data_IF_750541474454
#
_entry.id   IF_750541474454
#
_cell.length_a   1.000
_cell.length_b   1.000
_cell.length_c   1.000
_cell.angle_alpha   90.00
_cell.angle_beta   90.00
_cell.angle_gamma   90.00
#
_symmetry.space_group_name_H-M   'P 1'
#
loop_
_entity.id
_entity.type
_entity.pdbx_description
1 polymer ?
#
# COMPACT_ATOMS: atom_id res chain seq x y z
N UNK A 1 -4.40 -9.23 -24.32
CA UNK A 1 -4.19 -7.79 -23.11
C UNK A 1 -5.05 -8.07 -22.12
N UNK A 2 -6.38 -8.04 -22.04
CA UNK A 2 -7.01 -7.33 -21.16
C UNK A 2 -7.05 -8.62 -19.95
N UNK A 3 -7.03 -9.67 -20.52
CA UNK A 3 -6.68 -11.08 -19.16
C UNK A 3 -5.28 -11.08 -18.08
N UNK A 4 -4.45 -10.11 -18.86
CA UNK A 4 -3.31 -9.58 -18.22
C UNK A 4 -3.46 -8.54 -17.28
N UNK A 5 -4.16 -7.34 -17.64
CA UNK A 5 -4.40 -6.67 -17.09
C UNK A 5 -5.42 -6.33 -16.09
N UNK A 6 -5.74 -7.46 -16.53
CA UNK A 6 -6.95 -8.21 -14.97
C UNK A 6 -6.17 -8.23 -13.90
N UNK A 7 -5.66 -9.77 -14.52
CA UNK A 7 -4.10 -10.13 -13.66
C UNK A 7 -3.18 -9.12 -12.36
N UNK A 8 -2.90 -8.26 -13.58
CA UNK A 8 -2.34 -7.06 -13.09
C UNK A 8 -2.81 -6.67 -11.67
N UNK A 9 -3.49 -6.24 -12.18
CA UNK A 9 -5.20 -5.18 -11.07
C UNK A 9 -5.11 -6.27 -10.22
N UNK A 10 -5.38 -7.45 -10.30
CA UNK A 10 -6.00 -8.32 -8.98
C UNK A 10 -4.50 -8.23 -8.10
N UNK A 11 -3.48 -8.20 -8.68
CA UNK A 11 -2.28 -7.97 -7.61
C UNK A 11 -1.98 -7.30 -6.85
N UNK A 12 -2.08 -5.87 -8.02
CA UNK A 12 -2.08 -4.35 -7.07
C UNK A 12 -2.70 -4.63 -6.03
N UNK A 13 -4.18 -4.75 -6.29
CA UNK A 13 -4.97 -4.45 -4.96
C UNK A 13 -4.66 -5.97 -3.86
N UNK A 14 -4.18 -6.71 -4.43
CA UNK A 14 -3.92 -8.26 -3.18
C UNK A 14 -3.26 -7.64 -1.96
N UNK A 15 -2.02 -7.05 -2.70
CA UNK A 15 -0.89 -6.38 -1.89
C UNK A 15 -1.13 -5.21 -1.64
N UNK A 16 -1.60 -4.20 -2.23
CA UNK A 16 -2.02 -3.08 -1.16
C UNK A 16 -3.04 -3.12 0.10
N UNK A 17 -3.83 -4.20 0.25
CA UNK A 17 -4.62 -5.07 1.18
C UNK A 17 -3.78 -5.47 2.31
N UNK A 18 -2.43 -6.26 1.91
CA UNK A 18 -1.91 -6.65 2.90
C UNK A 18 -1.01 -5.83 3.45
N UNK A 19 -0.59 -4.58 2.46
CA UNK A 19 0.08 -3.59 3.48
C UNK A 19 -0.70 -2.65 4.15
N UNK A 20 -2.06 -2.58 4.01
CA UNK A 20 -2.57 -1.98 4.52
C UNK A 20 -3.06 -2.45 6.14
N UNK A 21 -2.89 -3.89 6.16
CA UNK A 21 -3.21 -4.37 7.34
C UNK A 21 -2.15 -4.78 8.28
N UNK A 22 -0.76 -4.59 7.10
CA UNK A 22 0.73 -4.74 8.42
C UNK A 22 0.86 -3.17 8.56
N UNK A 23 0.24 -1.66 7.81
CA UNK A 23 -0.09 -0.35 8.74
C UNK A 23 -0.48 -0.11 9.95
N UNK A 24 -1.96 -1.28 10.05
CA UNK A 24 -2.43 -0.84 11.15
C UNK A 24 -1.85 -1.91 11.99
N UNK A 25 -1.23 -3.00 11.98
CA UNK A 25 -0.68 -3.62 13.20
C UNK A 25 0.35 -3.17 13.86
N UNK A 26 1.93 -2.45 12.80
CA UNK A 26 2.55 -1.53 13.49
C UNK A 26 1.78 -0.05 14.31
N UNK A 27 0.83 0.61 13.15
CA UNK A 27 0.24 1.71 14.53
C UNK A 27 -0.09 1.07 15.94
N UNK A 28 -0.93 0.16 15.89
CA UNK A 28 -1.35 -0.86 17.13
C UNK A 28 0.17 -0.98 18.18
N UNK A 29 1.32 -1.57 17.47
CA UNK A 29 1.96 -1.99 18.23
C UNK A 29 3.09 -0.94 18.99
N UNK A 30 2.73 0.45 17.94
CA UNK A 30 4.11 1.53 18.31
C UNK A 30 2.91 2.35 19.45
N UNK A 31 1.49 2.34 19.57
CA UNK A 31 0.28 2.60 20.35
C UNK A 31 1.31 1.94 22.22
N UNK A 32 1.30 0.72 22.22
CA UNK A 32 1.50 -0.32 23.06
C UNK A 32 2.55 -0.04 23.80
N UNK A 33 4.06 0.30 22.68
CA UNK A 33 4.87 0.28 23.42
C UNK A 33 5.81 1.73 24.08
N UNK A 34 6.39 1.77 25.61
CA UNK A 34 6.88 2.76 26.38
C UNK A 34 8.30 2.94 26.07
N UNK A 35 8.52 2.62 24.23
CA UNK A 35 9.98 2.86 23.69
C UNK A 35 10.24 3.70 22.82
N UNK A 36 10.33 4.96 23.05
CA UNK A 36 10.77 5.99 22.46
C UNK A 36 11.44 5.50 20.83
N UNK A 37 11.83 5.04 20.72
CA UNK A 37 13.35 4.73 20.13
C UNK A 37 12.53 3.29 18.70
N UNK A 38 11.85 2.73 19.48
CA UNK A 38 11.08 1.71 18.98
C UNK A 38 10.08 2.15 17.96
N UNK A 39 9.28 3.21 18.60
CA UNK A 39 8.37 3.97 18.25
C UNK A 39 9.01 4.71 17.18
N UNK A 40 9.99 5.54 17.27
CA UNK A 40 10.62 6.01 16.01
C UNK A 40 11.10 4.79 14.78
N UNK A 41 11.01 4.13 14.90
CA UNK A 41 11.73 2.32 13.96
C UNK A 41 10.63 2.11 13.29
N UNK A 42 9.38 1.76 14.21
CA UNK A 42 7.97 1.64 13.23
C UNK A 42 7.73 2.85 12.57
N UNK A 43 7.69 4.00 12.75
CA UNK A 43 7.11 4.93 12.30
C UNK A 43 8.40 5.58 10.87
N UNK A 44 9.35 4.93 10.86
CA UNK A 44 9.92 4.97 9.62
C UNK A 44 9.45 3.77 8.57
N UNK A 45 9.32 2.40 9.42
CA UNK A 45 8.56 1.66 8.35
C UNK A 45 7.30 1.89 7.77
N UNK A 46 6.37 2.48 9.12
CA UNK A 46 5.26 3.12 8.39
C UNK A 46 5.12 4.13 7.48
N UNK A 47 6.33 4.74 7.50
CA UNK A 47 6.01 5.70 6.33
C UNK A 47 6.78 5.14 4.77
N UNK A 48 7.94 4.27 5.11
CA UNK A 48 7.58 3.68 3.61
C UNK A 48 7.02 2.68 3.15
N UNK A 49 6.24 1.73 4.21
CA UNK A 49 5.24 0.98 3.16
C UNK A 49 4.14 2.55 2.89
N UNK A 50 3.61 3.20 3.13
CA UNK A 50 2.96 4.50 3.09
C UNK A 50 3.05 4.93 1.36
N UNK A 51 4.15 4.83 1.40
CA UNK A 51 4.81 5.51 -0.01
C UNK A 51 4.96 4.72 -0.97
N UNK A 52 5.22 3.14 -0.34
CA UNK A 52 4.35 1.79 -1.27
C UNK A 52 3.12 1.86 -1.94
N UNK A 53 2.31 1.59 -0.79
CA UNK A 53 0.65 2.07 -1.09
C UNK A 53 0.67 2.98 -2.01
N UNK A 54 0.89 4.13 -1.62
CA UNK A 54 0.96 5.23 -2.62
C UNK A 54 1.07 4.99 -4.17
N UNK A 55 2.58 4.67 -4.31
CA UNK A 55 2.76 3.99 -5.90
C UNK A 55 2.29 2.81 -6.17
N UNK A 56 1.47 1.59 -5.51
CA UNK A 56 0.78 0.49 -5.68
C UNK A 56 -0.46 1.37 -6.15
N UNK A 57 -1.24 2.42 -5.56
CA UNK A 57 -2.48 3.33 -6.18
C UNK A 57 -2.47 3.97 -7.40
N UNK A 58 -0.99 4.98 -7.16
CA UNK A 58 -1.20 5.41 -8.42
C UNK A 58 -0.74 4.52 -9.66
N UNK A 59 0.04 3.48 -9.98
CA UNK A 59 0.02 2.55 -10.89
C UNK A 59 -1.39 2.08 -11.37
N UNK A 60 -2.28 1.36 -10.35
CA UNK A 60 -3.58 0.74 -10.51
C UNK A 60 -4.35 2.32 -11.51
N UNK A 61 -4.00 3.20 -11.32
CA UNK A 61 -4.96 4.22 -11.65
C UNK A 61 -4.37 4.62 -13.12
N UNK A 62 -2.93 4.91 -13.62
CA UNK A 62 -2.79 4.56 -15.20
C UNK A 62 -2.97 3.11 -15.52
N UNK A 63 -3.22 2.08 -14.88
CA UNK A 63 -3.98 0.93 -15.81
C UNK A 63 -5.53 0.81 -15.83
N UNK A 64 -6.19 2.19 -15.45
CA UNK A 64 -7.35 1.87 -15.66
C UNK A 64 -7.67 2.45 -17.01
N UNK A 65 -8.53 1.65 -17.89
CA UNK A 65 -8.36 1.73 -19.14
C UNK A 65 -9.04 3.36 -19.48
N UNK A 66 -8.28 4.31 -20.61
CA UNK A 66 -8.49 5.58 -21.01
C UNK A 66 -9.30 5.17 -21.75
N UNK A 67 -11.01 4.65 -21.68
CA UNK A 67 -11.67 5.00 -22.29
C UNK A 67 -12.43 6.16 -22.81
N UNK A 68 -11.92 7.35 -22.36
CA UNK A 68 -12.73 8.63 -22.69
C UNK A 68 -12.32 9.51 -23.78
N UNK A 69 -11.83 9.21 -24.99
CA UNK A 69 -11.26 9.38 -25.73
C UNK A 69 -12.33 9.26 -27.10
N UNK A 70 -12.84 9.31 -27.35
CA UNK A 70 -14.31 9.58 -28.29
C UNK A 70 -14.02 10.81 -28.42
#
# INVERSE_FOLDING_TARGET
MEAIHQVIRLNYTCISEYIQAELTFLSEVSELTDDERFRQSIAEVIYSLNDLSDTLTLQRRYLKPRFDAE
#
